data_IF_432566708211
#
_entry.id   IF_432566708211
#
_cell.length_a   1.000
_cell.length_b   1.000
_cell.length_c   1.000
_cell.angle_alpha   90.00
_cell.angle_beta   90.00
_cell.angle_gamma   90.00
#
_symmetry.space_group_name_H-M   'P 1'
#
loop_
_entity.id
_entity.type
_entity.pdbx_description
1 polymer ?
#
# COMPACT_ATOMS: atom_id res chain seq x y z
N UNK A 1 10.41 -17.20 7.72
CA UNK A 1 10.79 -16.28 7.43
C UNK A 1 10.02 -15.20 7.74
N UNK A 2 9.76 -14.26 7.96
CA UNK A 2 9.21 -12.45 7.12
C UNK A 2 9.88 -11.41 6.91
N UNK A 3 9.27 -10.98 5.67
CA UNK A 3 9.98 -9.77 5.08
C UNK A 3 9.33 -8.47 5.70
N UNK A 4 9.75 -7.07 5.91
CA UNK A 4 9.50 -5.66 5.53
C UNK A 4 10.19 -5.10 4.68
N UNK A 5 9.61 -4.58 3.62
CA UNK A 5 9.95 -3.44 2.96
C UNK A 5 9.71 -2.22 3.10
N UNK A 6 10.67 -1.18 3.19
CA UNK A 6 9.98 0.31 3.31
C UNK A 6 10.38 1.00 2.21
N UNK A 7 9.08 1.88 1.80
CA UNK A 7 9.30 2.74 0.59
C UNK A 7 8.88 3.90 1.24
N UNK A 8 9.17 4.77 1.27
CA UNK A 8 9.18 6.07 2.18
C UNK A 8 8.45 7.12 1.35
N UNK A 9 8.07 7.12 -0.18
CA UNK A 9 7.87 7.95 -1.14
C UNK A 9 6.72 8.22 -0.84
N UNK A 10 5.96 9.44 -0.97
CA UNK A 10 4.37 9.61 -1.09
C UNK A 10 4.43 10.55 -1.97
N UNK A 11 3.25 10.96 -3.13
CA UNK A 11 2.75 11.76 -3.91
C UNK A 11 2.13 13.32 -2.71
N UNK A 12 1.90 12.85 -1.40
CA UNK A 12 1.46 13.73 -0.28
C UNK A 12 1.78 13.15 0.77
N UNK A 13 2.03 14.44 1.37
CA UNK A 13 2.50 14.19 2.97
C UNK A 13 1.16 14.86 3.72
N UNK A 14 0.61 13.99 4.56
CA UNK A 14 -0.88 13.97 5.02
C UNK A 14 -0.23 14.66 6.27
N UNK A 15 -1.24 15.32 6.99
CA UNK A 15 -0.66 16.29 7.85
C UNK A 15 -0.38 15.66 9.73
N UNK A 16 -1.60 14.41 9.56
CA UNK A 16 -1.82 13.23 10.93
C UNK A 16 -0.47 12.62 11.16
N UNK A 17 0.39 12.25 9.55
CA UNK A 17 1.00 10.89 9.21
C UNK A 17 2.47 11.51 10.06
N UNK A 18 2.73 10.42 11.09
CA UNK A 18 4.04 10.11 11.66
C UNK A 18 5.14 9.36 11.19
N UNK A 19 4.82 8.54 10.13
CA UNK A 19 5.66 7.91 9.91
C UNK A 19 7.01 8.13 8.72
N UNK A 20 8.17 7.20 8.68
CA UNK A 20 9.27 8.14 7.95
C UNK A 20 9.17 7.77 6.77
N UNK A 21 8.62 9.01 6.06
CA UNK A 21 8.57 9.53 4.36
C UNK A 21 9.37 10.42 4.07
N UNK A 22 9.18 10.57 3.05
CA UNK A 22 9.90 11.92 2.02
C UNK A 22 8.84 12.24 0.58
N UNK A 23 8.66 13.31 -0.27
CA UNK A 23 7.81 13.64 -1.27
C UNK A 23 8.51 12.82 -2.18
N UNK A 24 7.91 12.07 -2.99
CA UNK A 24 8.14 11.51 -4.02
C UNK A 24 8.81 12.34 -5.28
N UNK A 25 10.19 12.21 -5.53
CA UNK A 25 11.14 12.75 -6.15
C UNK A 25 11.49 11.68 -7.82
N UNK A 26 11.06 11.85 -8.97
CA UNK A 26 11.40 10.63 -9.34
C UNK A 26 12.81 10.64 -9.88
N UNK A 27 13.66 11.34 -10.00
CA UNK A 27 15.25 11.17 -9.52
C UNK A 27 15.87 10.43 -8.65
N UNK A 28 15.38 9.84 -7.68
CA UNK A 28 15.50 9.10 -6.27
C UNK A 28 15.21 7.98 -6.53
N UNK A 29 14.33 7.64 -7.13
CA UNK A 29 13.40 6.40 -7.13
C UNK A 29 14.44 5.26 -7.48
N UNK A 30 15.19 5.15 -8.72
CA UNK A 30 15.70 3.68 -9.22
C UNK A 30 16.75 3.78 -8.56
N UNK A 31 17.64 4.87 -8.11
CA UNK A 31 18.76 4.52 -7.43
C UNK A 31 18.54 3.64 -6.25
N UNK A 32 17.35 4.43 -5.44
CA UNK A 32 16.62 3.77 -4.11
C UNK A 32 16.47 1.96 -4.16
N UNK A 33 15.49 1.81 -5.21
CA UNK A 33 15.57 0.55 -5.55
C UNK A 33 16.75 -0.82 -6.23
N UNK A 34 17.62 0.37 -6.93
CA UNK A 34 18.82 -0.37 -6.70
C UNK A 34 19.73 -0.73 -5.38
N UNK A 35 19.05 0.35 -4.18
CA UNK A 35 20.36 -0.05 -3.44
C UNK A 35 19.33 -0.76 -2.58
N UNK A 36 18.43 -1.01 -2.82
CA UNK A 36 17.41 -2.00 -1.75
C UNK A 36 17.30 -3.59 -2.37
N UNK A 37 17.84 -3.40 -3.92
CA UNK A 37 18.28 -4.79 -4.16
C UNK A 37 19.53 -5.23 -3.61
N UNK A 38 20.65 -4.48 -3.34
CA UNK A 38 21.59 -4.99 -2.95
C UNK A 38 21.23 -5.01 -1.50
N UNK A 39 21.15 -4.72 -0.77
CA UNK A 39 20.49 -4.72 0.91
C UNK A 39 20.24 -6.08 0.70
N UNK A 40 18.79 -5.99 -0.18
CA UNK A 40 18.63 -7.76 0.08
C UNK A 40 19.47 -9.19 -0.38
N UNK A 41 20.17 -8.71 -1.86
CA UNK A 41 20.91 -9.89 -2.15
C UNK A 41 22.17 -10.23 -0.78
N UNK A 42 22.69 -8.82 -0.22
CA UNK A 42 23.63 -8.90 0.76
C UNK A 42 23.25 -9.59 2.39
N UNK A 43 21.63 -9.31 2.66
CA UNK A 43 21.16 -9.51 3.73
C UNK A 43 20.49 -11.40 3.95
N UNK A 44 20.22 -11.76 2.63
CA UNK A 44 19.11 -12.80 2.45
C UNK A 44 19.84 -14.64 1.94
N UNK A 45 19.59 -15.13 2.75
CA UNK A 45 20.52 -16.65 2.61
C UNK A 45 19.61 -18.00 2.53
N UNK A 46 18.16 -17.25 2.00
CA UNK A 46 17.67 -18.13 1.19
C UNK A 46 16.48 -18.97 2.10
N UNK A 47 16.66 -18.63 3.43
CA UNK A 47 15.22 -19.03 3.84
C UNK A 47 13.94 -18.66 3.09
N UNK A 48 12.73 -19.54 3.51
CA UNK A 48 11.38 -19.83 2.83
C UNK A 48 10.88 -18.37 3.69
N UNK A 49 10.28 -18.00 2.63
CA UNK A 49 9.59 -16.69 3.07
C UNK A 49 8.45 -16.60 3.02
N UNK A 50 7.42 -16.39 4.19
CA UNK A 50 5.90 -16.53 4.68
C UNK A 50 5.47 -15.41 4.49
N UNK A 51 5.64 -14.44 4.66
CA UNK A 51 5.48 -13.28 4.65
C UNK A 51 6.36 -12.25 3.96
N UNK A 52 5.51 -11.17 2.75
CA UNK A 52 6.14 -10.02 2.60
C UNK A 52 5.35 -9.08 2.54
N UNK A 53 5.32 -7.94 3.41
CA UNK A 53 4.78 -6.62 3.56
C UNK A 53 5.95 -5.93 2.79
N UNK A 54 5.60 -5.02 2.12
CA UNK A 54 6.26 -3.23 1.53
C UNK A 54 5.05 -2.67 2.31
N UNK A 55 5.37 -1.37 2.64
CA UNK A 55 4.72 -0.42 3.58
C UNK A 55 5.24 0.72 3.14
N UNK A 56 5.43 1.53 4.50
CA UNK A 56 6.20 2.85 4.97
C UNK A 56 5.35 4.25 4.74
N UNK A 57 5.71 4.88 3.25
CA UNK A 57 5.24 6.16 2.74
C UNK A 57 3.69 5.84 2.12
N UNK A 58 4.26 5.35 0.70
CA UNK A 58 2.82 5.11 -0.11
C UNK A 58 3.57 4.31 -0.98
N UNK A 59 4.01 2.68 -1.08
CA UNK A 59 4.54 1.60 -1.95
C UNK A 59 4.00 1.97 -3.89
N UNK A 60 2.91 2.33 -3.16
CA UNK A 60 1.80 2.48 -5.33
C UNK A 60 1.43 3.72 -5.37
N UNK A 61 2.62 4.89 -4.59
CA UNK A 61 3.12 6.32 -5.19
C UNK A 61 3.95 6.00 -6.36
N UNK A 62 4.61 5.14 -6.29
CA UNK A 62 5.80 4.67 -7.49
C UNK A 62 5.08 4.58 -9.02
N UNK A 63 5.39 4.82 -10.13
CA UNK A 63 4.75 5.18 -11.33
C UNK A 63 4.94 3.94 -11.72
N UNK A 64 4.65 3.25 -12.80
CA UNK A 64 4.11 2.03 -13.30
C UNK A 64 5.40 1.32 -13.23
N UNK A 65 6.70 1.40 -14.38
CA UNK A 65 7.64 0.73 -14.19
C UNK A 65 8.62 0.66 -12.72
N UNK A 66 8.35 1.84 -11.58
CA UNK A 66 8.97 1.56 -10.69
C UNK A 66 8.44 0.69 -9.80
N UNK A 67 7.20 0.85 -9.72
CA UNK A 67 6.51 -0.18 -9.25
C UNK A 67 6.77 -1.80 -9.31
N UNK A 68 6.75 -2.09 -10.97
CA UNK A 68 7.05 -3.07 -11.43
C UNK A 68 8.76 -3.48 -11.40
N UNK A 69 9.28 -2.94 -11.50
CA UNK A 69 10.97 -3.14 -10.36
C UNK A 69 10.97 -3.55 -9.38
N UNK A 70 10.36 -2.54 -8.04
CA UNK A 70 9.67 -2.86 -6.94
C UNK A 70 9.89 -4.40 -6.51
N UNK A 71 8.91 -4.75 -7.59
CA UNK A 71 7.73 -5.97 -7.31
C UNK A 71 8.79 -7.02 -8.31
N UNK A 72 9.68 -6.91 -8.83
CA UNK A 72 10.67 -7.88 -9.26
C UNK A 72 12.09 -7.99 -8.37
N UNK A 73 12.10 -6.84 -7.32
CA UNK A 73 13.19 -7.12 -6.22
C UNK A 73 12.54 -8.60 -5.64
N UNK A 74 11.38 -7.99 -5.05
CA UNK A 74 10.76 -9.93 -4.86
C UNK A 74 10.79 -11.13 -4.79
N UNK A 75 11.32 -10.96 -6.33
CA UNK A 75 11.43 -12.77 -6.96
C UNK A 75 12.97 -13.10 -6.44
N UNK A 76 13.49 -12.16 -5.85
CA UNK A 76 14.75 -12.89 -4.70
C UNK A 76 14.04 -13.87 -3.64
N UNK A 77 13.50 -13.85 -3.45
CA UNK A 77 12.56 -14.75 -2.11
C UNK A 77 12.24 -16.02 -2.67
N UNK A 78 12.65 -16.69 -1.66
CA UNK A 78 11.90 -18.29 -2.14
C UNK A 78 10.74 -18.19 -1.39
N UNK A 79 9.62 -17.80 -1.69
CA UNK A 79 7.94 -17.69 -1.21
C UNK A 79 7.96 -19.10 -0.95
N UNK A 80 6.93 -19.30 0.35
CA UNK A 80 6.48 -20.76 0.87
C UNK A 80 5.09 -20.87 0.45
N UNK A 81 4.57 -21.91 -0.17
CA UNK A 81 3.62 -22.18 -0.90
C UNK A 81 2.22 -21.84 -0.23
N UNK A 82 2.15 -20.97 0.69
CA UNK A 82 1.22 -20.37 1.27
C UNK A 82 1.51 -18.58 1.94
N UNK A 83 2.38 -18.28 0.98
CA UNK A 83 2.57 -17.18 1.82
C UNK A 83 1.89 -15.94 1.55
N UNK A 84 2.10 -14.90 2.25
CA UNK A 84 1.26 -13.33 1.97
C UNK A 84 2.11 -12.39 1.68
N UNK A 85 1.69 -11.85 0.54
CA UNK A 85 2.13 -10.73 0.05
C UNK A 85 0.99 -9.61 -0.07
N UNK A 86 1.24 -8.93 0.81
CA UNK A 86 0.91 -7.57 1.29
C UNK A 86 1.73 -6.00 0.64
N UNK A 87 1.04 -5.22 0.16
CA UNK A 87 1.14 -3.75 -0.13
C UNK A 87 0.31 -2.93 0.43
N UNK A 88 0.48 -1.79 1.00
CA UNK A 88 0.27 -0.72 1.61
C UNK A 88 -0.10 0.36 -0.14
N UNK A 89 -1.77 0.92 0.04
CA UNK A 89 -1.78 1.63 -1.17
C UNK A 89 -2.38 2.59 -0.28
N UNK A 90 -2.64 3.72 -1.03
CA UNK A 90 -4.01 4.57 -0.76
C UNK A 90 -5.26 4.65 -1.91
N UNK A 91 -6.07 4.88 -1.75
CA UNK A 91 -7.19 5.38 -2.58
C UNK A 91 -6.38 5.96 -4.10
N UNK A 92 -6.42 7.23 -4.14
CA UNK A 92 -5.87 7.97 -4.94
C UNK A 92 -4.37 7.31 -5.70
N UNK A 93 -3.70 6.68 -4.95
CA UNK A 93 -2.40 5.86 -5.92
C UNK A 93 -2.62 4.10 -6.87
N UNK A 94 -3.57 3.89 -6.68
CA UNK A 94 -4.01 2.67 -7.69
C UNK A 94 -5.16 3.43 -8.86
N UNK A 95 -4.74 2.33 -9.45
CA UNK A 95 -5.50 2.48 -10.91
C UNK A 95 -5.06 1.04 -11.32
N UNK A 96 -6.53 0.35 -12.32
CA UNK A 96 -6.28 -0.62 -13.09
C UNK A 96 -4.99 -1.44 -13.27
N UNK A 97 -4.21 -0.46 -14.41
CA UNK A 97 -2.99 -1.11 -14.40
C UNK A 97 -2.36 -1.62 -13.68
N UNK A 98 -2.42 -0.76 -12.49
CA UNK A 98 -1.61 -1.13 -11.42
C UNK A 98 -1.73 -2.57 -10.58
N UNK A 99 -2.70 -2.28 -10.17
CA UNK A 99 -3.78 -3.29 -9.79
C UNK A 99 -3.13 -4.69 -10.80
N UNK A 100 -3.18 -5.12 -11.92
CA UNK A 100 -3.26 -6.45 -12.82
C UNK A 100 -2.12 -6.12 -12.43
N UNK A 101 -0.96 -5.57 -12.66
CA UNK A 101 0.39 -5.69 -12.18
C UNK A 101 0.52 -6.24 -10.55
N UNK A 102 0.03 -5.78 -9.76
CA UNK A 102 0.37 -6.34 -8.88
C UNK A 102 -0.25 -7.83 -8.43
N UNK A 103 -1.34 -7.88 -9.12
CA UNK A 103 -1.87 -9.78 -9.15
C UNK A 103 -1.03 -10.05 -9.84
N UNK A 104 -0.75 -9.92 -10.87
CA UNK A 104 0.46 -10.66 -11.93
C UNK A 104 1.51 -11.03 -11.28
N UNK A 105 2.57 -10.39 -10.53
CA UNK A 105 3.70 -10.54 -9.26
C UNK A 105 2.72 -10.76 -8.25
N UNK A 106 2.14 -11.32 -8.07
CA UNK A 106 2.12 -12.67 -6.56
C UNK A 106 1.28 -11.88 -5.16
N UNK A 107 1.20 -10.51 -5.52
CA UNK A 107 0.30 -10.00 -4.41
C UNK A 107 -1.00 -10.48 -4.05
N UNK A 108 -1.38 -10.67 -3.25
CA UNK A 108 -2.48 -11.23 -2.42
C UNK A 108 -3.57 -10.44 -0.91
N UNK A 109 -2.66 -9.84 -0.63
CA UNK A 109 -3.34 -9.02 0.15
C UNK A 109 -2.85 -7.32 -0.16
N UNK A 110 -4.29 -6.23 0.10
CA UNK A 110 -3.68 -5.00 0.04
C UNK A 110 -4.24 -4.31 1.28
N UNK A 111 -3.56 -3.45 2.12
CA UNK A 111 -3.40 -2.37 3.12
C UNK A 111 -4.15 -1.35 2.23
N UNK A 112 -5.13 -0.74 2.49
CA UNK A 112 -5.45 0.52 2.02
C UNK A 112 -5.93 1.36 3.22
N UNK A 113 -5.28 2.66 2.80
CA UNK A 113 -5.55 3.79 3.41
C UNK A 113 -6.89 4.35 2.79
N UNK A 114 -7.62 4.39 3.60
CA UNK A 114 -9.19 4.76 3.80
C UNK A 114 -9.17 5.58 4.59
N UNK A 115 -8.70 5.70 5.96
CA UNK A 115 -9.44 6.84 6.90
C UNK A 115 -10.68 6.48 7.20
N UNK A 116 -11.82 7.06 6.50
CA UNK A 116 -12.73 7.00 7.15
C UNK A 116 -13.40 7.10 5.84
N UNK A 117 -15.23 6.75 6.00
CA UNK A 117 -16.10 6.35 4.79
C UNK A 117 -16.48 8.20 4.78
N UNK A 118 -16.31 8.74 5.98
CA UNK A 118 -17.20 10.52 5.73
C UNK A 118 -16.21 11.14 5.04
N UNK A 119 -16.75 12.26 3.88
CA UNK A 119 -16.37 12.48 2.90
C UNK A 119 -16.04 13.90 3.40
N UNK A 120 -16.25 14.72 5.05
CA UNK A 120 -15.57 15.43 5.56
C UNK A 120 -14.81 15.33 6.39
N UNK A 121 -14.72 14.21 6.95
CA UNK A 121 -13.26 13.99 7.39
C UNK A 121 -12.14 13.52 6.96
N UNK A 122 -12.76 12.82 5.25
CA UNK A 122 -11.70 12.45 4.35
C UNK A 122 -11.06 14.02 4.10
N UNK A 123 -11.59 14.88 3.68
CA UNK A 123 -11.19 16.24 3.70
C UNK A 123 -10.52 17.33 4.83
N UNK A 124 -11.34 16.90 5.72
CA UNK A 124 -10.37 17.68 7.19
C UNK A 124 -8.71 16.62 7.10
N UNK A 125 -8.49 15.20 6.83
CA UNK A 125 -7.26 14.54 6.62
C UNK A 125 -6.50 15.16 5.56
N UNK A 126 -7.51 16.13 4.42
CA UNK A 126 -6.74 16.41 3.05
C UNK A 126 -6.04 15.54 2.11
N UNK A 127 -6.77 14.21 2.32
CA UNK A 127 -7.11 13.08 1.29
C UNK A 127 -7.48 13.63 0.35
N UNK A 128 -7.49 12.77 -0.91
CA UNK A 128 -8.00 13.39 -2.64
C UNK A 128 -8.85 12.53 -3.09
N UNK A 129 -9.40 11.13 -2.13
CA UNK A 129 -10.50 10.27 -2.64
C UNK A 129 -11.75 10.98 -1.89
N UNK A 130 -12.91 10.39 -2.46
CA UNK A 130 -14.13 10.28 -2.04
C UNK A 130 -14.54 8.84 -1.37
N UNK A 131 -15.78 8.54 -1.03
CA UNK A 131 -16.58 7.38 -0.39
C UNK A 131 -16.77 6.83 -1.72
N UNK A 132 -16.85 7.10 -2.93
CA UNK A 132 -17.74 6.34 -3.80
C UNK A 132 -15.82 5.95 -4.42
N UNK A 133 -15.27 6.64 -4.56
CA UNK A 133 -13.95 6.13 -5.13
C UNK A 133 -13.46 5.15 -4.39
N UNK A 134 -13.52 4.98 -3.23
CA UNK A 134 -13.08 3.80 -1.87
C UNK A 134 -13.69 2.87 -2.44
N UNK A 135 -15.21 2.65 -2.45
CA UNK A 135 -16.03 1.22 -2.88
C UNK A 135 -15.67 0.65 -4.77
N UNK A 136 -15.54 1.79 -5.14
CA UNK A 136 -15.13 1.62 -6.57
C UNK A 136 -13.92 0.62 -6.90
N UNK A 137 -12.90 1.31 -6.13
CA UNK A 137 -11.95 0.72 -5.68
C UNK A 137 -11.22 -0.73 -5.78
N UNK A 138 -12.48 -1.06 -4.15
CA UNK A 138 -12.50 -2.14 -3.55
C UNK A 138 -13.14 -3.38 -4.64
N UNK A 139 -14.22 -2.66 -5.33
CA UNK A 139 -15.07 -3.43 -6.70
C UNK A 139 -13.80 -4.16 -7.44
N UNK A 140 -13.11 -3.10 -8.07
CA UNK A 140 -12.07 -3.50 -8.75
C UNK A 140 -10.99 -4.81 -8.75
N UNK A 141 -10.18 -4.13 -7.33
CA UNK A 141 -9.40 -5.03 -6.55
C UNK A 141 -9.99 -6.43 -6.57
N UNK A 142 -11.45 -6.95 -6.25
CA UNK A 142 -12.43 -8.07 -6.03
C UNK A 142 -12.03 -8.88 -7.21
N UNK A 143 -12.48 -7.64 -8.07
CA UNK A 143 -12.71 -8.46 -9.36
C UNK A 143 -11.03 -8.73 -10.09
N UNK A 144 -10.16 -8.02 -9.92
CA UNK A 144 -9.24 -8.97 -10.30
C UNK A 144 -8.69 -10.11 -9.53
N UNK A 145 -9.17 -10.76 -8.69
CA UNK A 145 -9.16 -11.72 -7.37
C UNK A 145 -8.02 -11.70 -6.62
N UNK A 146 -7.87 -10.36 -5.82
CA UNK A 146 -7.26 -10.32 -4.63
C UNK A 146 -8.61 -9.77 -3.58
N UNK A 147 -8.94 -11.19 -2.92
CA UNK A 147 -9.89 -10.74 -1.83
C UNK A 147 -9.63 -10.33 -0.52
N UNK A 148 -8.13 -10.57 -0.34
CA UNK A 148 -7.88 -10.34 1.12
C UNK A 148 -7.26 -8.36 1.12
N UNK A 149 -8.36 -7.72 1.76
CA UNK A 149 -8.20 -6.46 1.73
C UNK A 149 -8.45 -6.36 3.15
N UNK A 150 -7.30 -5.45 3.75
CA UNK A 150 -7.49 -4.62 4.75
C UNK A 150 -7.66 -2.95 4.64
N UNK A 151 -8.63 -2.39 5.42
CA UNK A 151 -8.75 -0.90 5.26
C UNK A 151 -8.27 -0.39 6.64
N UNK A 152 -7.73 0.45 6.59
CA UNK A 152 -6.94 1.83 7.79
C UNK A 152 -8.33 2.23 7.83
N UNK A 153 -8.57 2.56 8.67
CA UNK A 153 -10.02 3.49 9.44
C UNK A 153 -9.06 5.01 10.90
N UNK A 154 -9.26 6.39 10.72
CA UNK A 154 -8.58 7.04 11.90
C UNK A 154 -9.61 7.09 12.56
N UNK A 155 -9.88 7.56 13.81
CA UNK A 155 -10.62 7.79 14.94
C UNK A 155 -9.85 8.80 15.84
N UNK A 156 -10.72 9.53 16.30
CA UNK A 156 -10.34 11.04 16.63
C UNK A 156 -10.28 12.25 16.42
N UNK A 157 -10.54 12.24 15.45
CA UNK A 157 -10.56 13.40 14.56
C UNK A 157 -11.64 14.58 14.82
N UNK A 158 -12.73 14.52 15.35
CA UNK A 158 -13.90 15.12 15.95
C UNK A 158 -14.26 13.71 16.93
N UNK A 159 -15.01 14.70 18.03
CA UNK A 159 -15.94 14.29 19.03
C UNK A 159 -17.27 13.24 18.99
N UNK A 160 -17.71 13.43 17.51
CA UNK A 160 -18.52 12.55 16.69
C UNK A 160 -18.39 11.24 16.54
N UNK A 161 -18.67 10.78 17.88
CA UNK A 161 -18.31 9.07 17.83
C UNK A 161 -19.24 7.88 16.86
N UNK A 162 -20.67 9.10 16.76
CA UNK A 162 -21.59 8.03 15.49
C UNK A 162 -20.54 8.10 14.52
N UNK A 163 -19.31 9.00 13.67
CA UNK A 163 -18.80 9.13 12.54
C UNK A 163 -17.99 7.66 12.67
N UNK A 164 -16.84 7.41 13.87
CA UNK A 164 -16.34 5.85 13.88
C UNK A 164 -17.75 4.98 14.04
N UNK A 165 -18.54 4.44 14.52
CA UNK A 165 -19.81 3.74 14.55
C UNK A 165 -20.14 3.46 13.09
N UNK A 166 -20.19 4.53 12.46
CA UNK A 166 -20.80 4.45 10.54
C UNK A 166 -19.69 3.96 10.24
N UNK A 167 -18.32 4.34 10.06
CA UNK A 167 -16.76 4.23 9.39
C UNK A 167 -16.98 2.14 9.43
N UNK A 168 -17.07 1.83 11.18
CA UNK A 168 -16.70 0.34 11.40
C UNK A 168 -17.90 -0.57 10.61
N UNK A 169 -19.16 -0.01 10.36
CA UNK A 169 -20.00 -0.71 9.77
C UNK A 169 -20.22 -0.56 8.53
N UNK A 170 -19.54 -0.26 7.58
CA UNK A 170 -19.06 0.49 5.82
C UNK A 170 -18.71 -0.95 5.50
N UNK A 171 -17.78 -1.58 5.94
CA UNK A 171 -16.73 -2.18 5.60
C UNK A 171 -16.88 -3.58 6.30
#
# INVERSE_FOLDING_TARGET
MYIYIHIPFCNHICSYCDFPKVLYEKKYIMNYLNMLRKEIISRYKGEVVKTIFIGGGTPTSLDYDELKELLNITNIFKKDYQYEFTIEANVESLDLLKLKLLKKMGVNRISLGVESFDDKIIKILNRKHNKLQIFNLIKEIKKIGIDNISIDLMYGITDDIEVVKRDTKEF
#
